data_IF_254587651447
#
_entry.id   IF_254587651447
#
_cell.length_a   1.000
_cell.length_b   1.000
_cell.length_c   1.000
_cell.angle_alpha   90.00
_cell.angle_beta   90.00
_cell.angle_gamma   90.00
#
_symmetry.space_group_name_H-M   'P 1'
#
loop_
_entity.id
_entity.type
_entity.pdbx_description
1 polymer ?
#
# COMPACT_ATOMS: atom_id res chain seq x y z
N UNK A 1 1.78 9.26 -9.56
CA UNK A 1 2.59 8.89 -8.24
C UNK A 1 1.61 7.72 -7.69
N UNK A 2 2.52 6.64 -7.20
CA UNK A 2 2.45 5.64 -6.51
C UNK A 2 2.75 5.17 -5.14
N UNK A 3 2.43 5.09 -3.96
CA UNK A 3 2.93 5.68 -2.41
C UNK A 3 2.68 4.05 -2.19
N UNK A 4 3.94 2.79 -1.80
CA UNK A 4 3.46 2.00 -0.75
C UNK A 4 3.59 2.21 0.61
N UNK A 5 3.73 1.17 1.29
CA UNK A 5 3.59 0.98 2.50
C UNK A 5 4.02 2.18 3.51
N UNK A 6 3.47 3.08 4.51
CA UNK A 6 4.56 4.12 5.27
C UNK A 6 4.17 3.75 6.59
N UNK A 7 3.74 2.53 7.34
CA UNK A 7 3.88 1.65 8.31
C UNK A 7 4.08 2.60 9.52
N UNK A 8 3.19 4.26 9.04
CA UNK A 8 3.53 5.25 10.57
C UNK A 8 4.57 5.89 10.63
N UNK A 9 5.12 5.93 9.09
CA UNK A 9 6.55 6.86 9.14
C UNK A 9 5.91 8.20 8.77
N UNK A 10 6.25 9.09 9.69
CA UNK A 10 5.32 10.57 9.87
C UNK A 10 5.77 11.04 9.06
N UNK A 11 7.61 11.20 8.93
CA UNK A 11 8.64 11.68 7.57
C UNK A 11 7.99 11.95 6.02
N UNK A 12 7.55 10.48 6.02
CA UNK A 12 7.30 9.83 4.43
C UNK A 12 6.13 10.84 3.95
N UNK A 13 5.11 10.86 5.18
CA UNK A 13 3.60 11.25 5.10
C UNK A 13 3.48 12.87 4.53
N UNK A 14 4.90 13.18 5.63
CA UNK A 14 5.15 14.81 5.41
C UNK A 14 5.47 15.03 3.54
N UNK A 15 6.86 13.99 3.85
CA UNK A 15 7.26 14.30 2.22
C UNK A 15 5.95 14.15 1.08
N UNK A 16 5.45 13.10 1.85
CA UNK A 16 4.43 12.93 0.32
C UNK A 16 2.97 14.11 0.02
N UNK A 17 3.07 14.27 1.27
CA UNK A 17 2.04 15.64 1.18
C UNK A 17 2.85 17.17 0.63
N UNK A 18 4.11 17.55 0.75
CA UNK A 18 4.39 18.58 0.23
C UNK A 18 4.80 18.25 -1.69
N UNK A 19 4.77 16.97 -1.57
CA UNK A 19 4.76 16.67 -3.23
C UNK A 19 3.32 16.46 -3.76
N UNK A 20 2.36 16.18 -3.18
CA UNK A 20 0.76 16.02 -3.38
C UNK A 20 0.15 17.67 -3.30
N UNK A 21 0.73 18.31 -2.93
CA UNK A 21 0.25 19.92 -2.80
C UNK A 21 1.43 20.62 -3.99
N UNK A 22 2.14 20.52 -3.64
CA UNK A 22 2.81 21.25 -5.11
C UNK A 22 3.46 21.01 -6.05
N UNK A 23 2.41 19.99 -6.36
CA UNK A 23 2.38 19.38 -8.09
C UNK A 23 1.23 19.30 -8.99
N UNK A 24 0.51 20.00 -8.93
CA UNK A 24 -0.60 20.51 -9.27
C UNK A 24 -0.98 19.10 -10.72
N UNK A 25 -1.54 18.51 -11.04
CA UNK A 25 -2.27 17.44 -11.57
C UNK A 25 -1.42 16.27 -11.77
N UNK A 26 -0.35 16.18 -10.92
CA UNK A 26 -0.25 14.31 -10.06
C UNK A 26 -1.54 13.91 -9.50
N UNK A 27 -1.76 12.68 -10.00
CA UNK A 27 -2.57 11.86 -9.70
C UNK A 27 -1.81 11.50 -8.57
N UNK A 28 -2.38 10.73 -6.72
CA UNK A 28 -1.74 10.04 -6.08
C UNK A 28 -2.49 8.84 -5.49
N UNK A 29 -2.09 7.44 -5.95
CA UNK A 29 -2.21 6.28 -5.39
C UNK A 29 -1.64 5.96 -4.28
N UNK A 30 -1.88 5.92 -3.25
CA UNK A 30 -1.23 4.95 -1.59
C UNK A 30 -2.21 3.88 -1.55
N UNK A 31 -1.01 2.91 -1.37
CA UNK A 31 -1.57 1.32 -1.69
C UNK A 31 -2.00 0.75 -0.80
N UNK A 32 -1.96 1.32 0.80
CA UNK A 32 -2.79 0.68 2.04
C UNK A 32 -1.29 1.00 3.06
N UNK A 33 -1.47 0.24 3.86
CA UNK A 33 -0.68 0.16 5.33
C UNK A 33 0.15 1.56 5.82
N UNK A 34 -0.54 2.19 6.08
CA UNK A 34 -0.65 3.47 6.59
C UNK A 34 -0.05 3.73 7.94
N UNK A 35 -0.51 2.88 8.68
CA UNK A 35 -0.27 2.58 10.59
C UNK A 35 0.25 1.85 10.66
N UNK A 36 0.44 0.97 12.00
CA UNK A 36 1.04 -0.22 12.41
C UNK A 36 2.83 -0.19 12.25
N UNK A 37 2.92 -0.61 13.64
CA UNK A 37 4.61 -1.28 13.64
C UNK A 37 5.43 0.37 13.92
N UNK A 38 4.95 1.43 13.26
CA UNK A 38 6.01 2.36 13.47
C UNK A 38 5.81 3.75 14.52
N UNK A 39 6.22 4.67 15.04
CA UNK A 39 6.11 5.75 16.04
C UNK A 39 4.90 6.85 16.02
N UNK A 40 4.82 7.03 14.90
CA UNK A 40 3.83 7.96 14.68
C UNK A 40 2.65 7.69 13.57
N UNK A 41 1.79 6.75 14.21
CA UNK A 41 0.73 6.06 13.47
C UNK A 41 -0.55 6.82 13.32
N UNK A 42 -1.06 8.15 14.47
CA UNK A 42 -1.79 8.51 13.87
C UNK A 42 -1.54 9.90 12.85
N UNK A 43 -0.68 10.66 13.75
CA UNK A 43 0.08 11.47 12.55
C UNK A 43 0.13 11.64 11.04
N UNK A 44 0.49 10.20 11.28
CA UNK A 44 1.09 9.33 9.14
C UNK A 44 -0.60 9.36 9.20
N UNK A 45 -1.72 8.61 9.86
CA UNK A 45 -3.25 8.33 9.23
C UNK A 45 -3.76 9.57 8.96
N UNK A 46 -4.07 10.73 10.14
CA UNK A 46 -4.25 11.68 9.84
C UNK A 46 -3.73 12.73 8.58
N UNK A 47 -2.57 12.90 8.28
CA UNK A 47 -1.66 13.26 7.23
C UNK A 47 -2.84 12.75 6.12
N UNK A 48 -2.66 11.54 5.72
CA UNK A 48 -3.05 10.94 4.51
C UNK A 48 -4.62 11.16 4.71
N UNK A 49 -5.61 10.89 5.40
CA UNK A 49 -6.60 11.14 5.77
C UNK A 49 -7.38 13.13 5.20
N UNK A 50 -6.43 13.98 5.67
CA UNK A 50 -6.40 15.24 5.32
C UNK A 50 -6.54 15.56 3.89
N UNK A 51 -5.25 14.93 3.46
CA UNK A 51 -5.17 15.16 1.84
C UNK A 51 -6.10 14.14 1.06
N UNK A 52 -6.77 13.60 1.74
CA UNK A 52 -7.85 12.67 0.53
C UNK A 52 -8.97 13.61 1.03
N UNK A 53 -9.57 14.07 1.84
CA UNK A 53 -10.39 15.29 1.85
C UNK A 53 -10.03 16.48 0.91
N UNK A 54 -9.10 17.01 1.12
CA UNK A 54 -8.38 18.30 0.58
C UNK A 54 -8.49 18.39 -0.96
N UNK A 55 -7.91 17.11 -1.36
CA UNK A 55 -7.34 16.61 -2.47
C UNK A 55 -8.12 15.45 -3.42
N UNK A 56 -9.69 16.10 -3.64
CA UNK A 56 -10.46 15.44 -4.39
C UNK A 56 -10.29 14.49 -5.26
N UNK A 57 -10.59 13.00 -5.90
CA UNK A 57 -10.23 13.21 -7.24
C UNK A 57 -8.87 13.10 -7.46
N UNK A 58 -7.67 13.41 -6.46
CA UNK A 58 -6.31 13.37 -6.32
C UNK A 58 -5.58 12.65 -6.16
N UNK A 59 -6.31 12.07 -4.84
CA UNK A 59 -5.64 11.73 -3.86
C UNK A 59 -6.61 10.79 -3.59
N UNK A 60 -5.96 9.51 -3.63
CA UNK A 60 -6.44 7.91 -3.74
C UNK A 60 -5.92 6.98 -2.45
N UNK A 61 -6.76 7.02 -1.66
CA UNK A 61 -5.99 6.12 -0.23
C UNK A 61 -6.47 4.33 -1.16
N UNK A 62 -6.17 3.48 -1.49
CA UNK A 62 -6.31 2.28 -1.08
C UNK A 62 -6.49 1.68 0.28
N UNK A 63 -7.35 -0.02 0.56
CA UNK A 63 -6.91 -0.55 1.64
C UNK A 63 -5.48 -1.54 1.36
N UNK A 64 -4.86 -1.56 2.29
CA UNK A 64 -3.98 -2.73 2.61
C UNK A 64 -4.55 -3.38 3.62
N UNK A 65 -3.57 -4.79 3.89
CA UNK A 65 -4.16 -5.55 5.18
C UNK A 65 -3.84 -5.04 6.00
N UNK A 66 -3.51 -4.26 6.44
CA UNK A 66 -2.99 -3.54 7.68
C UNK A 66 -4.22 -2.27 8.32
N UNK A 67 -5.21 -2.15 7.32
CA UNK A 67 -6.36 -1.62 7.27
C UNK A 67 -7.50 -2.49 7.67
N UNK A 68 -7.34 -3.31 8.54
CA UNK A 68 -8.21 -4.47 9.04
C UNK A 68 -8.34 -4.17 11.01
N UNK A 69 -9.31 -4.80 11.33
CA UNK A 69 -9.47 -4.67 12.99
C UNK A 69 -8.24 -5.47 13.28
N UNK A 70 -8.25 -6.99 12.80
CA UNK A 70 -7.27 -7.97 13.62
C UNK A 70 -5.82 -7.49 13.79
N UNK A 71 -5.73 -6.43 12.13
CA UNK A 71 -4.01 -5.99 12.04
C UNK A 71 -3.50 -4.99 12.76
N UNK A 72 -4.99 -4.04 13.02
CA UNK A 72 -4.50 -2.75 13.98
C UNK A 72 -4.37 -2.95 15.39
N UNK A 73 -5.01 -4.09 15.92
CA UNK A 73 -5.49 -4.43 17.20
C UNK A 73 -3.85 -5.68 17.66
N UNK A 74 -3.53 -5.70 17.08
CA UNK A 74 -2.16 -6.34 16.99
C UNK A 74 -0.75 -5.52 17.14
N UNK A 75 -0.76 -5.08 15.53
CA UNK A 75 0.53 -4.55 15.40
C UNK A 75 0.63 -2.68 15.96
N UNK A 76 -0.55 -2.32 16.76
CA UNK A 76 -0.22 -1.17 17.76
C UNK A 76 -0.73 0.09 17.03
N UNK A 77 -1.35 -0.17 16.19
CA UNK A 77 -2.50 1.17 15.49
C UNK A 77 -3.93 1.40 17.36
N UNK A 78 -4.06 0.53 17.16
CA UNK A 78 -5.46 0.33 18.31
C UNK A 78 -4.89 1.07 19.63
N UNK A 79 -3.59 0.85 19.91
CA UNK A 79 -3.04 1.31 21.29
C UNK A 79 -2.68 2.38 21.27
N UNK A 80 -2.69 2.68 20.15
CA UNK A 80 -1.54 4.34 19.63
C UNK A 80 -3.34 4.85 19.93
N UNK A 81 -4.36 4.49 19.21
CA UNK A 81 -5.37 5.37 19.28
C UNK A 81 -6.20 5.65 20.91
N UNK A 82 -6.19 4.30 21.34
CA UNK A 82 -6.45 4.05 22.73
C UNK A 82 -5.73 5.04 23.90
N UNK A 83 -4.52 5.36 23.66
CA UNK A 83 -3.82 5.94 24.34
C UNK A 83 -3.87 7.89 24.73
N UNK A 84 -4.39 8.22 23.15
CA UNK A 84 -4.83 9.56 23.22
C UNK A 84 -6.57 9.94 23.37
N UNK A 85 -7.00 9.07 22.51
CA UNK A 85 -8.80 8.85 22.30
C UNK A 85 -9.63 7.87 23.16
N UNK A 86 -10.80 7.70 22.38
CA UNK A 86 -11.37 6.53 22.89
C UNK A 86 -12.17 5.75 22.34
N UNK A 87 -12.66 4.36 22.20
CA UNK A 87 -13.26 3.33 21.84
C UNK A 87 -14.10 3.90 20.41
N UNK A 88 -14.72 4.99 20.40
CA UNK A 88 -15.64 5.37 19.42
C UNK A 88 -14.73 5.90 18.23
N UNK A 89 -13.63 6.77 18.72
CA UNK A 89 -12.77 7.50 17.12
C UNK A 89 -11.64 6.39 16.65
N UNK A 90 -11.90 4.96 17.56
CA UNK A 90 -11.00 3.67 16.90
C UNK A 90 -12.08 3.03 16.01
N UNK A 91 -13.12 2.89 16.50
CA UNK A 91 -14.76 2.19 15.62
C UNK A 91 -15.00 3.19 14.60
N UNK A 92 -14.75 4.43 14.89
CA UNK A 92 -14.78 5.57 13.51
C UNK A 92 -13.51 5.15 12.37
N UNK A 93 -12.39 4.90 12.94
CA UNK A 93 -11.23 4.18 12.07
C UNK A 93 -11.42 3.64 11.02
N UNK A 94 -12.04 1.92 11.90
CA UNK A 94 -12.30 0.80 11.03
C UNK A 94 -13.34 0.90 10.42
N UNK A 95 -14.31 1.61 10.62
CA UNK A 95 -15.30 2.39 9.28
C UNK A 95 -14.89 2.71 8.16
N UNK A 96 -14.06 3.93 8.12
CA UNK A 96 -13.20 4.53 7.09
C UNK A 96 -12.08 3.26 6.88
N UNK A 97 -11.33 2.84 7.19
CA UNK A 97 -10.69 1.49 6.37
C UNK A 97 -11.34 0.57 5.58
N UNK A 98 -12.48 -0.19 6.46
CA UNK A 98 -13.68 -0.78 5.87
C UNK A 98 -14.42 -0.45 4.63
N UNK A 99 -14.22 1.25 4.03
CA UNK A 99 -14.78 1.82 3.01
C UNK A 99 -13.65 1.92 2.01
N UNK A 100 -12.34 1.92 2.18
CA UNK A 100 -11.42 2.07 1.11
C UNK A 100 -11.39 1.37 -0.05
N UNK A 101 -11.20 1.55 -1.53
CA UNK A 101 -11.34 0.80 -2.43
C UNK A 101 -10.06 -0.41 -2.27
N UNK A 102 -10.00 -1.32 -3.00
CA UNK A 102 -8.76 -2.16 -2.71
C UNK A 102 -8.36 -2.44 -3.64
N UNK A 103 -8.48 -1.70 -4.77
CA UNK A 103 -7.89 -1.91 -5.92
C UNK A 103 -8.16 -0.47 -7.02
N UNK A 104 -7.64 0.44 -7.83
CA UNK A 104 -7.46 1.45 -8.57
C UNK A 104 -7.26 1.05 -9.89
N UNK A 105 -7.93 1.51 -11.20
CA UNK A 105 -7.68 1.44 -12.56
C UNK A 105 -7.51 2.58 -13.07
N UNK A 106 -6.22 2.70 -13.84
CA UNK A 106 -6.02 3.83 -14.74
C UNK A 106 -6.57 3.46 -16.20
N UNK A 107 -7.53 4.19 -17.10
CA UNK A 107 -8.12 3.39 -18.20
C UNK A 107 -7.39 3.39 -19.43
N UNK A 108 -5.39 3.83 -19.18
CA UNK A 108 -4.60 3.68 -20.26
C UNK A 108 -4.33 1.78 -19.94
N UNK A 109 -4.64 1.46 -18.83
CA UNK A 109 -4.00 0.36 -18.77
C UNK A 109 -3.24 0.10 -17.47
N UNK A 110 -3.18 0.61 -16.23
CA UNK A 110 -2.38 0.79 -14.68
C UNK A 110 -3.22 0.23 -14.25
N UNK A 111 -3.23 -0.70 -13.32
CA UNK A 111 -3.57 -1.18 -12.16
C UNK A 111 -2.97 -0.76 -10.89
N UNK A 112 -3.34 -0.79 -9.40
CA UNK A 112 -2.91 -0.12 -8.18
C UNK A 112 -3.52 -1.10 -7.78
N UNK A 113 -2.93 -1.97 -6.68
CA UNK A 113 -3.54 -2.85 -5.60
C UNK A 113 -2.33 -2.86 -4.50
N UNK A 114 -2.83 -3.68 -3.43
CA UNK A 114 -1.80 -3.74 -2.35
C UNK A 114 -0.90 -5.09 -2.01
N UNK A 115 -1.31 -6.11 -2.09
CA UNK A 115 -0.63 -7.25 -2.07
C UNK A 115 -0.77 -7.88 -3.48
N UNK A 116 -1.62 -8.39 -4.06
CA UNK A 116 -0.85 -8.88 -5.70
C UNK A 116 -2.74 -9.26 -6.66
N UNK A 117 -2.60 -10.04 -7.64
CA UNK A 117 -3.41 -10.44 -8.11
C UNK A 117 -4.24 -11.43 -7.36
N UNK A 118 -5.36 -12.02 -7.36
CA UNK A 118 -5.96 -12.72 -6.74
C UNK A 118 -6.72 -13.70 -7.84
N UNK A 119 -6.51 -15.06 -7.00
CA UNK A 119 -6.88 -16.41 -8.13
C UNK A 119 -8.58 -16.82 -8.48
N UNK A 120 -9.16 -16.27 -7.22
CA UNK A 120 -11.12 -16.11 -7.78
C UNK A 120 -11.15 -15.43 -9.03
N UNK A 121 -10.50 -14.01 -8.70
CA UNK A 121 -11.25 -13.09 -9.88
C UNK A 121 -10.41 -12.95 -11.08
N UNK A 122 -11.11 -13.44 -12.43
CA UNK A 122 -10.23 -12.78 -13.37
C UNK A 122 -10.24 -11.76 -14.18
N UNK A 123 -11.03 -10.76 -13.99
CA UNK A 123 -11.49 -9.80 -14.41
C UNK A 123 -11.58 -8.20 -13.79
N UNK A 124 -11.32 -7.46 -14.22
CA UNK A 124 -11.66 -5.75 -13.94
C UNK A 124 -12.77 -5.58 -13.17
N UNK A 125 -14.00 -6.52 -14.28
CA UNK A 125 -14.95 -6.51 -13.75
C UNK A 125 -15.70 -7.18 -12.47
N UNK A 126 -15.02 -8.63 -12.16
CA UNK A 126 -15.42 -9.51 -11.23
C UNK A 126 -14.45 -8.79 -9.73
N UNK A 127 -12.90 -8.30 -10.01
CA UNK A 127 -12.48 -7.34 -9.21
C UNK A 127 -13.73 -5.67 -8.13
N UNK A 128 -14.23 -5.58 -9.02
CA UNK A 128 -15.38 -4.42 -8.86
C UNK A 128 -16.21 -5.10 -8.11
N UNK A 129 -16.45 -6.13 -8.05
CA UNK A 129 -18.16 -6.42 -8.22
C UNK A 129 -17.41 -7.05 -6.03
N UNK A 130 -16.41 -7.04 -5.69
CA UNK A 130 -15.32 -7.52 -4.29
C UNK A 130 -16.56 -6.66 -3.19
N UNK A 131 -17.38 -7.11 -2.09
CA UNK A 131 -17.96 -6.36 -1.21
C UNK A 131 -16.90 -5.30 -0.27
N UNK A 132 -17.40 -4.42 0.08
CA UNK A 132 -16.76 -3.22 0.65
C UNK A 132 -17.89 -3.36 2.26
N UNK A 133 -17.30 -2.35 3.10
CA UNK A 133 -18.00 -2.09 4.32
C UNK A 133 -17.13 -3.27 5.40
N UNK A 134 -16.50 -4.44 5.34
CA UNK A 134 -16.40 -5.19 6.41
C UNK A 134 -14.93 -4.84 6.78
N UNK A 135 -15.20 -4.58 7.95
CA UNK A 135 -14.13 -4.29 9.13
C UNK A 135 -12.72 -5.53 8.77
N UNK A 136 -13.05 -6.90 8.78
CA UNK A 136 -12.43 -7.99 8.09
C UNK A 136 -13.04 -8.31 7.03
N UNK A 137 -12.03 -8.35 5.84
CA UNK A 137 -12.45 -9.08 4.62
C UNK A 137 -12.90 -10.11 4.87
N UNK A 138 -13.81 -11.11 4.50
CA UNK A 138 -14.29 -12.36 4.63
C UNK A 138 -14.12 -13.09 2.96
N UNK A 139 -14.41 -12.32 2.04
CA UNK A 139 -13.99 -12.67 0.63
C UNK A 139 -13.00 -12.86 0.46
N UNK A 140 -12.86 -14.12 -0.40
CA UNK A 140 -11.50 -14.66 -0.34
C UNK A 140 -10.74 -13.53 -1.91
N UNK A 141 -11.31 -13.15 -2.45
CA UNK A 141 -10.65 -12.35 -3.55
C UNK A 141 -10.28 -11.04 -2.63
N UNK A 142 -10.84 -10.90 -2.21
CA UNK A 142 -10.59 -9.47 -1.19
C UNK A 142 -9.42 -9.71 -0.15
N UNK A 143 -9.35 -11.17 0.46
CA UNK A 143 -7.95 -11.57 1.50
C UNK A 143 -7.10 -11.55 0.02
N UNK A 144 -7.14 -11.94 -0.80
CA UNK A 144 -6.25 -12.41 -1.82
C UNK A 144 -5.07 -10.94 -2.43
N UNK A 145 -6.26 -10.12 -2.63
CA UNK A 145 -5.89 -8.97 -2.82
C UNK A 145 -5.31 -8.03 -2.11
N UNK A 146 -5.43 -7.98 -0.41
CA UNK A 146 -4.36 -7.87 0.51
C UNK A 146 -3.27 -8.26 0.76
N UNK A 147 -3.56 -9.82 0.33
CA UNK A 147 -2.22 -10.45 1.23
C UNK A 147 -1.34 -11.15 0.04
N UNK A 148 -1.56 -11.33 -1.03
CA UNK A 148 -1.38 -12.12 -1.61
C UNK A 148 0.07 -11.55 -2.15
N UNK A 149 1.95 -12.40 -2.48
CA UNK A 149 2.87 -12.11 -2.73
C UNK A 149 3.32 -12.49 -4.14
N UNK A 150 3.86 -11.16 -4.96
CA UNK A 150 4.61 -11.28 -5.54
C UNK A 150 6.10 -12.42 -6.13
N UNK A 151 6.05 -13.39 -6.48
CA UNK A 151 7.37 -14.12 -6.81
C UNK A 151 8.01 -14.19 -8.23
N UNK A 152 9.41 -13.95 -8.69
CA UNK A 152 10.04 -14.27 -9.83
C UNK A 152 10.38 -15.53 -9.86
N UNK A 153 9.07 -15.81 -10.46
CA UNK A 153 9.11 -17.35 -10.67
C UNK A 153 8.21 -17.73 -12.05
N UNK A 154 8.49 -19.09 -12.92
CA UNK A 154 7.22 -19.37 -13.85
C UNK A 154 6.73 -20.17 -12.95
N UNK A 155 5.07 -20.10 -13.58
CA UNK A 155 3.84 -20.50 -13.28
C UNK A 155 2.68 -19.67 -12.84
N UNK A 156 1.80 -20.33 -11.97
CA UNK A 156 0.56 -19.28 -11.62
C UNK A 156 0.52 -19.27 -9.95
N UNK A 157 -0.95 -18.72 -9.48
CA UNK A 157 -0.63 -18.85 -7.75
C UNK A 157 -0.51 -20.44 -6.69
N UNK A 158 0.18 -19.86 -5.94
CA UNK A 158 0.71 -21.14 -5.64
C UNK A 158 0.55 -20.52 -3.47
N UNK A 159 0.60 -21.70 -2.51
CA UNK A 159 0.09 -21.20 -1.27
C UNK A 159 1.07 -20.18 -0.79
N UNK A 160 1.07 -19.24 0.33
CA UNK A 160 2.18 -18.35 0.64
C UNK A 160 2.19 -18.65 2.20
N UNK A 161 3.29 -19.78 2.42
CA UNK A 161 3.90 -20.21 3.36
C UNK A 161 4.53 -19.65 4.57
N UNK A 162 4.86 -18.89 4.04
CA UNK A 162 5.40 -17.43 4.63
C UNK A 162 4.59 -16.56 5.71
N UNK A 163 3.11 -16.39 4.76
CA UNK A 163 2.38 -15.49 5.82
C UNK A 163 1.25 -16.55 6.19
N UNK A 164 1.03 -17.56 5.63
CA UNK A 164 0.01 -18.30 6.36
C UNK A 164 -1.53 -17.93 5.96
N UNK A 165 -1.40 -17.06 5.00
CA UNK A 165 -2.88 -16.28 4.49
C UNK A 165 -2.74 -15.76 2.90
N UNK A 166 -3.20 -15.42 1.89
CA UNK A 166 -3.26 -15.34 0.92
C UNK A 166 -2.35 -16.23 0.05
N UNK A 167 -2.07 -16.09 -1.30
CA UNK A 167 -1.36 -16.66 -2.17
C UNK A 167 -0.22 -15.98 -2.43
N UNK A 168 1.05 -16.92 -3.38
CA UNK A 168 2.33 -16.49 -3.71
C UNK A 168 1.55 -16.61 -5.96
N UNK A 169 1.80 -15.40 -6.36
CA UNK A 169 1.82 -15.33 -8.11
C UNK A 169 3.12 -15.09 -8.17
N UNK A 170 3.63 -15.81 -9.55
CA UNK A 170 3.88 -15.95 -10.35
C UNK A 170 3.93 -15.79 -11.82
N UNK A 171 4.61 -15.33 -12.56
CA UNK A 171 4.89 -14.69 -13.66
C UNK A 171 3.55 -14.88 -14.66
N UNK A 172 3.21 -16.44 -14.93
CA UNK A 172 2.25 -16.55 -15.86
C UNK A 172 0.88 -16.23 -15.29
N UNK A 173 0.52 -16.04 -14.24
CA UNK A 173 -0.46 -15.42 -13.04
C UNK A 173 -0.81 -14.14 -13.53
N UNK A 174 0.31 -13.32 -13.80
CA UNK A 174 0.41 -11.62 -13.72
C UNK A 174 0.40 -11.49 -15.35
N UNK A 175 0.65 -12.68 -16.03
CA UNK A 175 0.49 -12.65 -17.92
C UNK A 175 -0.48 -12.66 -18.02
N UNK A 176 -1.19 -13.80 -17.58
CA UNK A 176 -2.90 -14.58 -17.76
C UNK A 176 -4.07 -12.68 -17.24
N UNK A 177 -3.48 -12.87 -16.43
CA UNK A 177 -4.86 -11.16 -15.67
C UNK A 177 -4.60 -10.06 -16.73
N UNK A 178 -3.27 -9.91 -16.80
CA UNK A 178 -2.99 -8.66 -17.49
C UNK A 178 -3.15 -8.22 -18.86
N UNK A 179 -3.07 -9.42 -19.41
CA UNK A 179 -3.54 -9.24 -20.72
C UNK A 179 -5.16 -9.62 -21.10
N UNK A 180 -6.14 -10.69 -20.50
CA UNK A 180 -7.44 -10.30 -20.64
C UNK A 180 -7.62 -9.40 -19.97
N UNK A 181 -7.21 -8.71 -19.15
CA UNK A 181 -7.49 -7.21 -18.90
C UNK A 181 -7.20 -5.57 -19.73
N UNK A 182 -6.05 -6.17 -20.71
CA UNK A 182 -5.66 -4.77 -21.24
C UNK A 182 -4.77 -4.24 -20.42
N UNK A 183 -4.01 -5.22 -19.47
CA UNK A 183 -3.20 -3.89 -18.34
C UNK A 183 -1.38 -3.90 -19.08
N UNK A 184 -0.82 -3.59 -19.15
CA UNK A 184 0.47 -3.44 -19.17
C UNK A 184 1.24 -2.91 -17.85
N UNK A 185 0.96 -2.51 -16.90
CA UNK A 185 1.30 -2.16 -15.89
C UNK A 185 0.61 -2.53 -14.43
N UNK A 186 1.18 -3.27 -13.63
CA UNK A 186 0.47 -3.68 -12.38
C UNK A 186 1.58 -3.16 -11.19
N UNK A 187 1.05 -1.94 -10.23
CA UNK A 187 1.71 -1.41 -8.93
C UNK A 187 1.54 -1.89 -7.86
N UNK A 188 2.02 -2.52 -7.55
CA UNK A 188 1.91 -3.06 -6.28
C UNK A 188 2.62 -2.57 -4.70
N UNK A 189 2.26 -3.17 -3.62
CA UNK A 189 3.24 -3.04 -2.44
C UNK A 189 3.70 -4.17 -1.51
N UNK A 190 3.19 -3.89 -0.38
CA UNK A 190 3.22 -5.17 0.93
C UNK A 190 4.57 -5.98 1.05
N UNK A 191 5.66 -5.60 -0.17
CA UNK A 191 6.13 -6.61 0.17
C UNK A 191 7.92 -5.82 0.49
N UNK A 192 8.65 -5.62 1.60
CA UNK A 192 9.81 -4.91 2.01
C UNK A 192 10.93 -4.93 0.70
N UNK A 193 11.31 -3.75 0.70
CA UNK A 193 12.78 -4.24 -0.62
C UNK A 193 13.46 -2.80 -0.03
N UNK A 194 15.15 -3.53 -0.01
CA UNK A 194 15.93 -2.47 0.27
C UNK A 194 15.80 -1.06 -0.60
N UNK A 195 15.72 -1.54 -1.53
CA UNK A 195 15.82 0.02 -2.64
C UNK A 195 14.18 0.90 -2.69
N UNK A 196 13.15 0.34 -1.85
CA UNK A 196 11.85 0.56 -1.74
C UNK A 196 11.27 0.35 -3.03
N UNK A 197 11.46 -0.21 -4.54
CA UNK A 197 11.43 -0.18 -5.73
C UNK A 197 11.68 -1.45 -6.33
N UNK A 198 10.88 -2.16 -6.62
CA UNK A 198 11.01 -3.41 -7.50
C UNK A 198 10.69 -3.92 -8.80
N UNK A 199 10.94 -4.23 -9.55
CA UNK A 199 10.54 -4.39 -10.78
C UNK A 199 10.59 -6.18 -11.08
N UNK A 200 9.40 -6.73 -11.36
CA UNK A 200 9.22 -8.28 -11.52
C UNK A 200 8.47 -8.42 -12.51
N UNK A 201 8.27 -9.31 -12.95
CA UNK A 201 7.78 -10.35 -14.01
C UNK A 201 8.00 -9.48 -15.33
N UNK A 202 9.20 -9.42 -16.07
CA UNK A 202 9.78 -8.67 -16.62
C UNK A 202 9.31 -7.10 -17.14
N UNK A 203 9.02 -6.46 -15.53
CA UNK A 203 8.81 -5.05 -15.89
C UNK A 203 7.61 -4.76 -15.63
N UNK A 204 6.52 -5.93 -15.78
CA UNK A 204 5.10 -5.57 -15.78
C UNK A 204 4.75 -5.51 -14.62
N UNK A 205 5.09 -5.89 -13.72
CA UNK A 205 4.57 -5.70 -12.07
C UNK A 205 5.94 -4.68 -11.03
N UNK A 206 4.97 -3.53 -10.60
CA UNK A 206 6.63 -3.17 -9.95
C UNK A 206 5.70 -3.01 -8.39
N UNK A 207 6.90 -3.23 -7.51
CA UNK A 207 6.55 -3.10 -5.91
C UNK A 207 7.48 -1.98 -5.74
N UNK A 208 6.41 -1.32 -5.13
CA UNK A 208 6.90 -0.33 -4.18
C UNK A 208 6.62 -0.34 -2.44
N UNK A 209 7.68 0.20 -1.75
CA UNK A 209 7.61 0.54 -0.35
C UNK A 209 8.39 2.00 -0.30
N UNK A 210 7.17 2.55 0.64
CA UNK A 210 7.43 3.90 1.25
C UNK A 210 8.21 4.13 2.56
N UNK A 211 8.50 3.20 3.10
CA UNK A 211 9.08 3.40 4.70
C UNK A 211 10.80 3.41 4.97
N UNK A 212 10.82 4.38 4.80
CA UNK A 212 12.84 4.64 4.95
C UNK A 212 13.02 3.99 5.95
N UNK A 213 14.31 2.80 6.08
CA UNK A 213 14.19 2.63 7.59
C UNK A 213 13.91 1.45 8.46
N UNK A 214 12.75 0.72 7.71
CA UNK A 214 11.44 -0.03 7.74
C UNK A 214 12.23 -1.31 8.88
N UNK A 215 11.73 -1.29 10.00
CA UNK A 215 12.23 -1.83 11.07
C UNK A 215 13.95 -2.36 11.31
N UNK A 216 14.38 -0.82 11.04
CA UNK A 216 15.62 -0.56 11.43
C UNK A 216 16.57 -1.38 10.62
N UNK A 217 15.55 -1.58 9.60
CA UNK A 217 16.60 -1.70 8.38
C UNK A 217 17.25 -0.71 7.79
N UNK A 218 18.17 -1.17 6.70
CA UNK A 218 18.94 -0.08 5.25
C UNK A 218 18.01 -0.08 4.46
N UNK A 219 16.37 0.21 4.34
CA UNK A 219 15.75 0.44 3.43
C UNK A 219 15.20 2.02 2.77
N UNK A 220 15.59 2.03 1.86
CA UNK A 220 15.34 3.06 0.99
C UNK A 220 13.67 3.36 1.06
N UNK A 221 13.14 4.35 1.30
CA UNK A 221 11.66 4.57 0.45
C UNK A 221 11.47 5.13 -0.74
N UNK A 222 10.76 4.25 -1.33
CA UNK A 222 10.28 4.96 -2.90
C UNK A 222 9.09 5.34 -3.05
N UNK A 223 8.66 5.78 -4.02
CA UNK A 223 7.46 5.87 -4.88
C UNK A 223 7.40 5.41 -6.18
N UNK A 224 6.80 4.81 -7.32
CA UNK A 224 6.77 4.69 -8.51
C UNK A 224 5.81 6.04 -9.16
N UNK A 225 6.84 6.94 -9.92
CA UNK A 225 6.47 7.66 -11.13
C UNK A 225 5.80 6.84 -12.46
N UNK A 226 4.31 6.83 -12.51
CA UNK A 226 4.20 6.10 -13.78
C UNK A 226 3.16 7.49 -14.80
N UNK A 227 4.17 7.62 -16.04
CA UNK A 227 4.31 8.36 -16.80
C UNK A 227 2.59 8.74 -17.58
N UNK A 228 2.46 9.05 -18.66
CA UNK A 228 1.42 8.83 -19.47
C UNK A 228 1.99 7.92 -20.90
N UNK A 229 3.35 8.64 -20.87
CA UNK A 229 3.76 8.06 -22.10
C UNK A 229 4.72 6.66 -21.93
N UNK A 230 3.85 6.00 -20.63
CA UNK A 230 4.42 4.63 -19.89
C UNK A 230 5.38 3.98 -19.39
N UNK A 231 6.54 5.45 -19.17
CA UNK A 231 7.68 5.44 -18.23
C UNK A 231 6.76 4.71 -17.14
N UNK A 232 7.87 4.20 -16.14
CA UNK A 232 7.67 4.07 -14.89
C UNK A 232 9.04 3.88 -14.38
N UNK A 233 8.95 5.07 -13.15
CA UNK A 233 10.50 5.58 -12.63
C UNK A 233 10.40 5.21 -10.80
N UNK A 234 11.24 5.04 -10.54
CA UNK A 234 11.65 5.40 -8.81
C UNK A 234 11.66 6.85 -8.95
N UNK A 235 11.07 7.09 -7.44
CA UNK A 235 11.50 8.53 -6.36
C UNK A 235 11.57 8.15 -5.51
N UNK A 236 13.08 8.18 -4.91
CA UNK A 236 13.18 8.43 -3.61
C UNK A 236 12.40 9.25 -2.56
N UNK A 237 12.32 8.79 -1.52
CA UNK A 237 11.55 9.68 -0.12
C UNK A 237 13.15 10.23 0.58
N UNK A 238 13.64 11.71 0.16
CA UNK A 238 14.42 12.25 0.87
C UNK A 238 13.86 13.09 2.31
N UNK A 239 14.39 12.33 3.36
CA UNK A 239 13.71 13.15 4.70
C UNK A 239 14.03 14.13 5.28
N UNK A 240 15.76 14.73 4.37
CA UNK A 240 17.16 15.71 4.99
C UNK A 240 17.61 15.32 6.31
N UNK A 241 18.21 16.02 6.41
CA UNK A 241 19.52 15.37 7.88
C UNK A 241 18.59 16.07 9.21
N UNK A 242 17.48 15.82 9.34
CA UNK A 242 16.43 15.98 10.66
C UNK A 242 15.96 14.81 11.12
N UNK A 243 16.30 13.42 10.47
CA UNK A 243 15.89 12.37 11.11
C UNK A 243 17.07 11.05 11.45
N UNK A 244 18.02 11.93 11.17
CA UNK A 244 19.66 11.15 11.56
C UNK A 244 19.92 11.26 13.55
N UNK A 245 18.51 11.91 13.80
CA UNK A 245 19.09 12.56 15.20
C UNK A 245 18.32 12.03 16.50
N UNK A 246 17.14 11.31 15.73
CA UNK A 246 16.12 10.52 16.56
C UNK A 246 16.32 9.03 16.95
N UNK A 247 17.55 8.60 16.66
CA UNK A 247 18.15 7.55 17.29
C UNK A 247 19.17 7.37 18.08
N UNK A 248 18.60 7.91 19.17
CA UNK A 248 19.70 8.03 20.48
C UNK A 248 18.63 6.72 21.41
N UNK A 249 20.06 6.03 21.61
CA UNK A 249 18.77 4.75 22.43
C UNK A 249 18.25 5.11 23.82
N UNK A 250 17.13 4.37 24.45
CA UNK A 250 16.31 4.42 25.39
C UNK A 250 18.07 4.23 26.35
N UNK A 251 17.66 5.05 28.13
CA UNK A 251 18.16 4.83 29.05
C UNK A 251 18.19 3.44 29.58
N UNK A 252 19.24 2.71 29.89
CA UNK A 252 18.96 1.55 30.93
C UNK A 252 18.14 1.65 31.76
#
# INVERSE_FOLDING_TARGET
>A
MVVGDLHGHMGAAEWLAARALDEPGTHVVALGDYADRGDRQLETLVILLTLMLELPGSFTLLRGNHETRSMASRYGLEDAVLSVHDRAVMDAVHVVFAQLPIAAHRADGVLCLHGGIPSGARTLEELSAVPKGEEEPLDGTAIEVLWNDAEERAGGHGPNWSRGVGRTFGLDASREFMERNGLWLLVRAHQPSAEGFVRLHGGRVVSVFSHPGYLGGATDGAVAIVGMDRTVEPMRIFLGDREAVAGSEPPL
#
